data_IF_562992740241
#
_entry.id   IF_562992740241
#
_cell.length_a   1.000
_cell.length_b   1.000
_cell.length_c   1.000
_cell.angle_alpha   90.00
_cell.angle_beta   90.00
_cell.angle_gamma   90.00
#
_symmetry.space_group_name_H-M   'P 1'
#
loop_
_entity.id
_entity.type
_entity.pdbx_description
1 polymer ?
#
# COMPACT_ATOMS: atom_id res chain seq x y z
N UNK A 1 -24.03 10.23 -12.78
CA UNK A 1 -23.96 8.29 -12.89
C UNK A 1 -23.56 7.82 -11.82
N UNK A 2 -21.92 7.49 -12.18
CA UNK A 2 -21.31 6.80 -11.53
C UNK A 2 -21.44 6.88 -9.83
N UNK A 3 -21.66 8.40 -9.37
CA UNK A 3 -21.78 7.82 -8.23
C UNK A 3 -22.97 7.68 -7.39
N UNK A 4 -24.24 8.38 -8.34
CA UNK A 4 -25.49 7.69 -7.94
C UNK A 4 -25.36 5.99 -8.33
N UNK A 5 -24.49 5.26 -8.45
CA UNK A 5 -24.07 3.86 -8.51
C UNK A 5 -23.55 3.52 -7.27
N UNK A 6 -23.15 4.40 -6.46
CA UNK A 6 -22.89 4.28 -4.95
C UNK A 6 -21.02 4.42 -4.72
N UNK A 7 -20.82 4.57 -5.74
CA UNK A 7 -18.91 4.96 -5.95
C UNK A 7 -19.51 6.50 -5.27
N UNK A 8 -17.87 6.55 -4.33
CA UNK A 8 -17.86 7.77 -3.61
C UNK A 8 -16.95 8.46 -4.27
N UNK A 9 -15.82 8.39 -5.12
CA UNK A 9 -15.60 9.39 -5.94
C UNK A 9 -15.64 9.08 -7.43
N UNK A 10 -14.76 9.95 -8.63
CA UNK A 10 -14.87 9.65 -9.46
C UNK A 10 -13.83 10.73 -10.18
N UNK A 11 -12.11 9.80 -10.70
CA UNK A 11 -11.39 10.39 -11.04
C UNK A 11 -11.50 10.01 -12.69
N UNK A 12 -10.00 10.93 -12.93
CA UNK A 12 -9.56 11.38 -14.21
C UNK A 12 -8.61 10.97 -14.52
N UNK A 13 -8.28 10.47 -15.59
CA UNK A 13 -6.60 10.48 -16.77
C UNK A 13 -6.57 11.50 -17.36
N UNK A 14 -5.32 11.89 -17.06
CA UNK A 14 -4.97 13.29 -17.91
C UNK A 14 -3.68 13.18 -18.53
N UNK A 15 -2.98 13.44 -19.70
CA UNK A 15 -1.58 13.69 -19.80
C UNK A 15 -1.37 14.98 -19.58
N UNK A 16 -0.04 14.49 -19.14
CA UNK A 16 0.79 16.07 -18.91
C UNK A 16 1.41 16.55 -20.23
N UNK A 17 0.29 17.55 -20.43
CA UNK A 17 0.20 18.43 -21.73
C UNK A 17 -0.80 19.01 -22.03
N UNK A 18 -0.74 19.77 -22.93
CA UNK A 18 -2.11 20.67 -23.36
C UNK A 18 -2.07 20.16 -24.87
N UNK A 19 -3.42 19.49 -24.96
CA UNK A 19 -4.11 19.34 -26.49
C UNK A 19 -3.81 20.64 -27.73
N UNK A 20 -3.32 20.09 -28.27
CA UNK A 20 -2.88 20.73 -29.54
C UNK A 20 -4.26 21.74 -30.35
N UNK A 21 -5.74 21.31 -30.08
CA UNK A 21 -6.48 21.53 -31.13
C UNK A 21 -6.66 23.39 -29.89
N UNK A 22 -5.72 23.32 -28.96
CA UNK A 22 -5.72 24.28 -27.73
C UNK A 22 -4.73 25.36 -28.21
N UNK A 23 -3.81 25.09 -29.08
CA UNK A 23 -2.22 25.38 -28.82
C UNK A 23 -2.54 27.48 -28.41
N UNK A 24 -3.56 28.11 -29.29
CA UNK A 24 -3.92 29.11 -28.66
C UNK A 24 -4.15 29.58 -27.71
N UNK A 25 -4.41 28.75 -26.39
CA UNK A 25 -4.79 29.10 -25.30
C UNK A 25 -3.34 28.94 -24.33
N UNK A 26 -3.66 30.26 -23.68
CA UNK A 26 -2.44 30.24 -22.63
C UNK A 26 -2.24 28.99 -21.82
N UNK A 27 -1.45 28.63 -21.00
CA UNK A 27 -1.10 27.09 -20.71
C UNK A 27 -2.08 27.17 -19.41
N UNK A 28 -1.68 28.57 -18.54
CA UNK A 28 -2.22 28.43 -17.03
C UNK A 28 -3.56 28.62 -17.17
N UNK A 29 -4.52 29.21 -18.22
CA UNK A 29 -5.95 29.49 -18.55
C UNK A 29 -6.34 28.36 -18.94
N UNK A 30 -5.24 27.16 -20.26
CA UNK A 30 -5.93 25.82 -20.58
C UNK A 30 -6.34 25.33 -19.07
N UNK A 31 -5.61 24.71 -18.20
CA UNK A 31 -5.47 24.40 -17.04
C UNK A 31 -6.67 24.84 -15.97
N UNK A 32 -6.96 25.82 -15.55
CA UNK A 32 -7.66 26.56 -14.92
C UNK A 32 -8.92 26.05 -15.54
N UNK A 33 -9.12 26.19 -16.73
CA UNK A 33 -10.85 26.20 -17.52
C UNK A 33 -11.18 24.38 -17.57
N UNK A 34 -9.64 23.56 -17.67
CA UNK A 34 -9.83 21.98 -17.14
C UNK A 34 -10.23 21.75 -15.48
N UNK A 35 -9.40 22.11 -14.56
CA UNK A 35 -9.88 22.13 -13.51
C UNK A 35 -11.36 22.59 -12.88
N UNK A 36 -11.47 23.73 -13.30
CA UNK A 36 -12.93 24.23 -13.10
C UNK A 36 -13.63 23.19 -13.79
N UNK A 37 -13.61 22.74 -14.70
CA UNK A 37 -14.61 21.56 -15.51
C UNK A 37 -14.63 20.61 -14.78
N UNK A 38 -13.91 20.26 -14.44
CA UNK A 38 -13.63 18.70 -13.70
C UNK A 38 -14.58 19.38 -12.67
N UNK A 39 -14.04 20.53 -11.46
CA UNK A 39 -14.70 20.67 -10.23
C UNK A 39 -16.72 20.49 -10.47
N UNK A 40 -16.71 21.64 -11.52
CA UNK A 40 -18.71 21.44 -11.82
C UNK A 40 -18.73 19.80 -12.24
N UNK A 41 -18.33 19.24 -12.51
CA UNK A 41 -18.40 18.00 -13.21
C UNK A 41 -18.29 16.87 -12.35
N UNK A 42 -17.88 17.34 -11.07
CA UNK A 42 -17.60 16.41 -9.84
C UNK A 42 -16.64 15.26 -9.50
N UNK A 43 -15.54 15.87 -10.09
CA UNK A 43 -14.27 15.16 -10.52
C UNK A 43 -13.63 15.62 -8.73
N UNK A 44 -13.20 14.03 -8.40
CA UNK A 44 -12.57 14.33 -7.06
C UNK A 44 -10.75 13.81 -6.75
N UNK A 45 -10.60 13.47 -8.08
CA UNK A 45 -9.01 12.65 -8.49
C UNK A 45 -8.65 12.60 -9.88
N UNK A 46 -7.56 13.25 -9.96
CA UNK A 46 -6.76 13.46 -11.21
C UNK A 46 -5.54 12.34 -11.59
N UNK A 47 -5.48 11.65 -11.81
CA UNK A 47 -4.34 10.83 -12.43
C UNK A 47 -3.35 11.53 -13.54
N UNK A 48 -2.05 12.63 -12.87
CA UNK A 48 -1.58 12.95 -13.98
C UNK A 48 -0.27 11.73 -14.62
N UNK A 49 -0.43 11.60 -15.92
CA UNK A 49 0.05 10.16 -17.05
C UNK A 49 1.51 11.09 -17.52
N UNK A 50 1.69 10.26 -18.49
CA UNK A 50 2.88 10.83 -19.45
C UNK A 50 2.37 11.98 -20.41
N UNK A 51 3.55 12.40 -20.85
CA UNK A 51 3.13 13.57 -21.90
C UNK A 51 4.64 14.50 -22.05
N UNK A 52 4.55 15.65 -22.85
CA UNK A 52 5.53 16.35 -23.13
C UNK A 52 6.23 17.07 -22.21
N UNK A 53 5.34 17.28 -20.43
CA UNK A 53 5.59 17.78 -19.20
C UNK A 53 5.86 16.84 -17.89
N UNK A 54 5.92 15.53 -18.84
CA UNK A 54 5.86 14.32 -17.59
C UNK A 54 6.84 14.16 -16.87
N UNK A 55 7.84 14.88 -17.22
CA UNK A 55 9.21 14.89 -16.50
C UNK A 55 9.44 16.75 -15.72
N UNK A 56 8.85 17.79 -16.37
CA UNK A 56 8.59 18.93 -16.15
C UNK A 56 8.07 18.97 -14.50
N UNK A 57 8.89 19.44 -13.50
CA UNK A 57 8.60 19.56 -12.57
C UNK A 57 7.85 20.60 -11.98
N UNK A 58 8.63 21.82 -12.97
CA UNK A 58 7.88 23.42 -12.35
C UNK A 58 6.06 22.85 -13.18
N UNK A 59 6.23 22.69 -14.35
CA UNK A 59 4.80 22.09 -15.11
C UNK A 59 4.16 21.27 -13.45
N UNK A 60 4.32 20.38 -12.92
CA UNK A 60 3.67 19.70 -12.44
C UNK A 60 3.09 20.24 -11.14
N UNK A 61 4.47 21.00 -10.54
CA UNK A 61 4.10 21.79 -9.33
C UNK A 61 3.16 23.15 -9.61
N UNK A 62 2.87 23.86 -11.04
CA UNK A 62 2.14 24.56 -11.14
C UNK A 62 0.66 23.80 -11.55
N UNK A 63 0.46 23.14 -12.09
CA UNK A 63 -0.65 22.03 -12.32
C UNK A 63 -1.60 22.03 -10.63
N UNK A 64 -0.74 21.54 -9.63
CA UNK A 64 -1.17 21.26 -8.78
C UNK A 64 -1.85 22.40 -7.51
N UNK A 65 -0.64 23.80 -8.07
CA UNK A 65 -1.37 25.00 -7.62
C UNK A 65 -2.53 25.17 -7.96
N UNK A 66 -2.30 25.52 -9.18
CA UNK A 66 -3.99 25.85 -10.47
C UNK A 66 -5.24 24.72 -9.84
N UNK A 67 -4.96 23.46 -9.13
CA UNK A 67 -5.95 22.71 -8.61
C UNK A 67 -6.39 23.39 -7.56
N UNK A 68 -5.33 23.20 -6.30
CA UNK A 68 -5.39 23.61 -4.77
C UNK A 68 -6.42 25.10 -4.83
N UNK A 69 -6.56 25.95 -6.22
CA UNK A 69 -7.07 27.26 -5.96
C UNK A 69 -8.37 27.21 -6.52
N UNK A 70 -8.63 26.54 -7.58
CA UNK A 70 -9.58 26.02 -8.00
C UNK A 70 -11.04 24.79 -7.88
N UNK A 71 -10.04 24.28 -7.45
CA UNK A 71 -10.89 23.35 -6.66
C UNK A 71 -10.03 22.18 -5.80
N UNK A 72 -10.24 22.49 -4.85
CA UNK A 72 -9.56 21.98 -3.39
C UNK A 72 -9.43 21.15 -3.12
N UNK A 73 -10.34 20.33 -3.14
CA UNK A 73 -11.15 18.86 -2.85
C UNK A 73 -9.98 18.17 -3.93
N UNK A 74 -9.96 18.54 -5.18
CA UNK A 74 -9.39 17.58 -6.45
C UNK A 74 -8.02 17.33 -5.75
N UNK A 75 -8.16 15.41 -5.50
CA UNK A 75 -6.63 14.90 -5.65
C UNK A 75 -5.90 15.29 -7.15
N UNK A 76 -5.06 15.45 -6.90
CA UNK A 76 -3.61 15.67 -7.90
C UNK A 76 -2.61 14.38 -7.84
N UNK A 77 -2.71 13.47 -8.39
CA UNK A 77 -1.58 12.54 -8.26
C UNK A 77 -0.28 12.72 -8.99
N UNK A 78 0.74 12.89 -8.78
CA UNK A 78 2.35 12.66 -9.96
C UNK A 78 2.63 11.50 -9.42
N UNK A 79 3.67 10.95 -10.00
CA UNK A 79 5.01 10.25 -10.68
C UNK A 79 6.06 10.36 -11.04
N UNK A 80 6.97 9.84 -11.06
CA UNK A 80 8.15 9.67 -11.60
C UNK A 80 9.35 9.76 -10.76
N UNK A 81 9.81 11.38 -10.57
CA UNK A 81 10.69 11.64 -9.51
C UNK A 81 10.12 11.50 -8.27
N UNK A 82 10.92 11.03 -7.38
CA UNK A 82 11.08 11.08 -6.05
C UNK A 82 10.70 12.41 -5.45
N UNK A 83 11.21 13.48 -5.97
CA UNK A 83 10.81 15.46 -5.48
C UNK A 83 9.29 15.46 -5.54
N UNK A 84 8.85 15.06 -6.81
CA UNK A 84 7.61 15.55 -7.32
C UNK A 84 6.75 14.97 -6.30
N UNK A 85 6.77 14.27 -5.11
CA UNK A 85 5.92 14.03 -3.63
C UNK A 85 5.66 14.86 -3.07
N UNK A 86 6.84 16.00 -2.76
CA UNK A 86 6.56 18.08 -2.65
C UNK A 86 5.30 18.30 -2.64
N UNK A 87 4.69 18.11 -3.87
CA UNK A 87 3.34 18.85 -4.44
C UNK A 87 2.71 17.66 -4.92
N UNK A 88 2.33 16.64 -4.61
CA UNK A 88 1.85 16.06 -5.17
C UNK A 88 0.62 15.56 -3.83
N UNK A 89 -0.94 15.62 -4.26
CA UNK A 89 -1.73 15.17 -3.36
C UNK A 89 -1.61 13.71 -2.51
N UNK A 90 -1.37 12.96 -3.87
CA UNK A 90 -1.00 11.37 -3.99
C UNK A 90 -0.17 11.21 -4.68
N UNK A 91 0.88 10.02 -4.62
CA UNK A 91 2.55 9.83 -5.28
C UNK A 91 2.27 8.79 -5.50
N UNK A 92 2.60 8.25 -6.35
CA UNK A 92 2.04 6.78 -7.02
C UNK A 92 3.96 6.19 -6.89
N UNK A 93 4.45 4.33 -6.15
CA UNK A 93 5.06 4.35 -6.09
C UNK A 93 6.02 3.39 -7.87
N UNK A 94 4.75 3.21 -8.13
CA UNK A 94 4.79 2.48 -9.82
C UNK A 94 4.86 3.77 -10.73
N UNK A 95 5.52 2.79 -11.66
CA UNK A 95 6.17 3.94 -12.77
C UNK A 95 5.96 2.57 -13.86
N UNK A 96 5.33 2.72 -15.45
CA UNK A 96 5.69 1.54 -16.31
C UNK A 96 6.82 1.34 -16.89
N UNK A 97 8.00 2.11 -16.21
CA UNK A 97 9.49 1.34 -16.80
C UNK A 97 9.96 0.73 -15.70
N UNK A 98 9.10 0.02 -14.69
CA UNK A 98 9.79 -0.33 -13.48
C UNK A 98 9.22 -1.92 -13.17
N UNK A 99 10.03 -2.60 -12.71
CA UNK A 99 9.45 -4.33 -12.23
C UNK A 99 8.84 -3.94 -11.18
N UNK A 100 7.55 -4.19 -11.14
CA UNK A 100 6.81 -4.46 -9.85
C UNK A 100 6.88 -5.59 -9.12
N UNK A 101 8.04 -5.62 -7.91
CA UNK A 101 8.20 -6.55 -7.03
C UNK A 101 8.34 -5.63 -5.68
N UNK A 102 7.47 -6.67 -4.75
CA UNK A 102 7.48 -6.26 -3.38
C UNK A 102 8.86 -5.78 -2.82
N UNK A 103 9.90 -5.80 -3.15
CA UNK A 103 11.55 -5.24 -2.00
C UNK A 103 11.23 -3.83 -3.63
N UNK A 104 11.11 -3.94 -4.73
CA UNK A 104 10.94 -2.45 -5.19
C UNK A 104 9.74 -1.30 -4.79
N UNK A 105 9.03 -1.94 -4.52
CA UNK A 105 8.13 -0.73 -3.70
C UNK A 105 8.30 -0.49 -2.48
N UNK A 106 8.53 -1.51 -1.53
CA UNK A 106 9.20 -1.08 -0.44
C UNK A 106 10.43 -0.21 -0.48
N UNK A 107 11.40 -0.56 -1.20
CA UNK A 107 12.63 0.32 -1.42
C UNK A 107 11.85 2.05 -1.89
N UNK A 108 11.16 1.79 -3.01
CA UNK A 108 10.97 3.20 -3.35
C UNK A 108 9.79 3.84 -2.09
N UNK A 109 9.13 3.65 -1.62
CA UNK A 109 8.08 4.12 -0.03
C UNK A 109 9.58 4.47 0.80
N UNK A 110 10.58 4.16 0.68
CA UNK A 110 11.62 3.96 2.15
C UNK A 110 12.45 5.45 1.22
N UNK A 111 12.33 5.33 0.27
CA UNK A 111 13.05 6.83 -0.76
C UNK A 111 12.51 7.77 -0.33
N UNK A 112 10.81 7.83 -0.34
CA UNK A 112 10.07 8.83 -0.28
C UNK A 112 9.58 9.19 1.34
N UNK A 113 9.91 8.70 2.15
CA UNK A 113 9.70 9.02 3.49
C UNK A 113 10.04 10.01 3.96
N UNK A 114 11.87 9.82 3.63
CA UNK A 114 12.23 11.87 4.27
C UNK A 114 11.16 13.06 3.39
N UNK A 115 10.93 12.99 2.25
CA UNK A 115 10.42 14.24 1.84
C UNK A 115 9.05 14.98 2.65
N UNK A 116 9.12 16.25 2.45
CA UNK A 116 8.16 17.07 2.86
C UNK A 116 7.12 17.50 2.07
N UNK A 117 5.49 17.85 2.09
CA UNK A 117 5.05 18.23 1.42
C UNK A 117 4.87 20.14 1.52
N UNK A 118 5.05 20.67 0.08
CA UNK A 118 5.09 22.27 0.00
C UNK A 118 3.50 22.20 -0.22
N UNK A 119 3.27 23.80 -0.36
CA UNK A 119 1.80 24.09 -1.00
C UNK A 119 0.78 23.79 -0.41
N UNK A 120 0.59 22.86 0.27
CA UNK A 120 -0.75 22.75 0.90
C UNK A 120 -0.86 21.24 0.30
N UNK A 121 -0.35 20.82 -0.49
CA UNK A 121 -0.36 19.18 -0.94
C UNK A 121 -0.24 18.23 -0.03
N UNK A 122 -1.05 16.67 0.24
CA UNK A 122 -0.95 16.01 0.64
C UNK A 122 -0.29 14.89 1.40
N UNK A 123 0.78 14.68 0.01
CA UNK A 123 1.64 13.87 0.17
C UNK A 123 1.56 12.87 0.55
N UNK A 124 0.56 12.08 -0.33
CA UNK A 124 -0.05 10.48 0.13
C UNK A 124 0.40 9.45 -0.73
N UNK A 125 1.37 8.43 -0.50
CA UNK A 125 1.95 7.65 -1.14
C UNK A 125 0.64 6.56 -1.60
N UNK A 126 0.47 6.42 -2.94
CA UNK A 126 -0.12 5.65 -3.34
C UNK A 126 0.83 4.40 -3.67
N UNK A 127 0.34 3.34 -2.94
CA UNK A 127 1.12 2.10 -3.22
C UNK A 127 0.79 1.29 -4.47
N UNK A 128 0.90 1.39 -5.18
CA UNK A 128 0.10 -0.09 -6.41
C UNK A 128 0.42 -1.25 -6.48
N UNK A 129 -0.57 -2.09 -6.54
CA UNK A 129 -1.24 -3.62 -6.21
C UNK A 129 -0.65 -4.25 -4.86
N UNK A 130 -0.19 -3.83 -3.90
CA UNK A 130 0.60 -4.50 -2.83
C UNK A 130 0.06 -3.72 -1.50
N UNK A 131 -1.55 -4.36 -1.37
CA UNK A 131 -2.06 -3.67 -0.15
C UNK A 131 -1.57 -4.16 1.50
N UNK A 132 -0.84 -4.89 1.29
CA UNK A 132 -0.25 -5.21 2.46
C UNK A 132 0.80 -4.14 2.85
N UNK A 133 1.75 -3.62 1.65
CA UNK A 133 2.60 -2.91 1.83
C UNK A 133 1.86 -1.52 2.38
N UNK A 134 1.05 -1.52 1.41
CA UNK A 134 0.09 -0.40 1.97
C UNK A 134 -0.13 0.20 2.54
N UNK A 135 -1.09 -0.94 4.01
CA UNK A 135 -1.61 -0.75 5.03
C UNK A 135 -0.13 -0.95 6.14
N UNK A 136 0.61 -1.63 6.10
CA UNK A 136 1.60 -1.74 6.52
C UNK A 136 3.21 -0.56 6.87
N UNK A 137 2.42 0.24 5.90
CA UNK A 137 3.44 1.30 5.69
C UNK A 137 2.42 2.59 5.71
N UNK A 138 1.66 2.56 5.81
CA UNK A 138 0.73 3.92 6.06
C UNK A 138 -0.11 5.04 4.65
N UNK A 139 0.11 3.92 3.76
CA UNK A 139 0.35 4.58 2.45
C UNK A 139 -1.11 4.33 1.83
N UNK A 140 -1.89 4.86 0.26
CA UNK A 140 -2.89 4.57 0.26
C UNK A 140 -2.92 3.59 -0.91
N UNK A 141 -3.96 2.51 -1.22
CA UNK A 141 -3.68 1.54 -1.93
C UNK A 141 -4.35 2.31 -3.28
N UNK A 142 -3.72 1.66 -4.25
CA UNK A 142 -3.83 1.48 -5.74
C UNK A 142 -4.24 0.10 -6.42
N UNK A 143 -5.29 0.51 -7.36
CA UNK A 143 -5.12 -1.15 -8.38
C UNK A 143 -4.78 -0.85 -9.33
N UNK A 144 -3.53 -0.82 -10.42
CA UNK A 144 -3.29 -0.18 -11.76
C UNK A 144 -3.13 -1.44 -12.46
N UNK A 145 -3.42 -2.46 -12.20
CA UNK A 145 -3.25 -3.52 -12.86
C UNK A 145 -5.04 -3.86 -13.39
N UNK A 146 -5.02 -4.01 -14.31
CA UNK A 146 -5.96 -4.87 -14.91
C UNK A 146 -6.75 -5.78 -14.40
N UNK A 147 -7.95 -5.67 -14.22
CA UNK A 147 -8.15 -7.04 -13.94
C UNK A 147 -9.24 -7.69 -14.90
N UNK A 148 -8.24 -7.59 -16.37
CA UNK A 148 -9.18 -8.18 -17.48
C UNK A 148 -8.58 -9.26 -18.02
N UNK A 149 -9.81 -9.97 -18.29
CA UNK A 149 -8.90 -11.52 -19.07
C UNK A 149 -7.31 -11.59 -19.60
N UNK A 150 -6.85 -12.51 -19.53
CA UNK A 150 -5.64 -13.16 -20.47
C UNK A 150 -5.41 -12.48 -21.66
N UNK A 151 -6.34 -12.22 -22.31
CA UNK A 151 -6.28 -11.12 -23.40
C UNK A 151 -7.43 -10.02 -23.80
N UNK A 152 -6.69 -8.99 -24.03
CA UNK A 152 -7.26 -7.87 -24.17
C UNK A 152 -8.41 -8.00 -25.18
N UNK A 153 -9.40 -6.83 -25.95
CA UNK A 153 -10.44 -6.68 -26.75
C UNK A 153 -9.74 -6.76 -27.91
N UNK A 154 -8.84 -6.17 -28.40
CA UNK A 154 -7.70 -6.12 -29.89
C UNK A 154 -6.95 -7.90 -29.82
N UNK A 155 -7.13 -8.46 -29.12
CA UNK A 155 -6.33 -9.50 -28.96
C UNK A 155 -4.92 -10.03 -28.30
N UNK A 156 -4.48 -9.09 -27.71
CA UNK A 156 -3.19 -8.65 -27.48
C UNK A 156 -3.23 -9.78 -26.17
N UNK A 157 -2.18 -9.87 -25.62
CA UNK A 157 -1.77 -10.61 -24.19
C UNK A 157 -2.28 -9.62 -23.24
N UNK A 158 -3.07 -9.61 -22.30
CA UNK A 158 -2.51 -8.63 -21.15
C UNK A 158 -0.74 -9.54 -20.13
N UNK A 159 -0.43 -8.60 -19.23
CA UNK A 159 0.80 -8.59 -19.15
C UNK A 159 0.63 -9.47 -17.38
N UNK A 160 1.41 -10.30 -17.62
CA UNK A 160 1.98 -11.51 -16.29
C UNK A 160 2.67 -10.73 -15.56
N UNK A 161 2.88 -10.48 -14.19
CA UNK A 161 3.79 -9.58 -13.50
C UNK A 161 4.04 -10.62 -12.69
N UNK A 162 5.48 -10.61 -12.12
CA UNK A 162 6.43 -11.39 -11.49
C UNK A 162 5.79 -10.89 -9.81
N UNK A 163 5.98 -12.37 -9.16
CA UNK A 163 5.70 -13.43 -9.05
C UNK A 163 4.34 -13.88 -9.62
N UNK A 164 4.39 -14.81 -10.30
CA UNK A 164 3.05 -15.56 -11.08
C UNK A 164 2.04 -16.04 -9.67
N UNK A 165 1.27 -15.85 -9.46
CA UNK A 165 0.80 -16.23 -8.14
C UNK A 165 0.46 -14.83 -7.21
N UNK A 166 1.34 -13.56 -7.71
CA UNK A 166 1.28 -12.33 -6.31
C UNK A 166 0.56 -11.54 -7.33
N UNK A 167 -0.30 -12.21 -9.14
CA UNK A 167 -1.21 -10.91 -9.36
C UNK A 167 -2.08 -10.35 -8.37
N UNK A 168 -2.52 -9.02 -8.44
CA UNK A 168 -3.06 -8.07 -8.20
C UNK A 168 -4.76 -8.83 -8.43
N UNK A 169 -5.32 -9.59 -9.53
CA UNK A 169 -6.03 -10.38 -9.88
C UNK A 169 -6.59 -11.39 -8.74
N UNK A 170 -6.09 -11.84 -8.47
CA UNK A 170 -6.08 -13.26 -7.90
C UNK A 170 -5.60 -13.00 -6.23
N UNK A 171 -5.67 -11.80 -5.73
CA UNK A 171 -5.38 -11.17 -4.37
C UNK A 171 -6.87 -10.16 -4.11
N UNK A 172 -7.70 -10.33 -4.42
CA UNK A 172 -9.01 -9.43 -4.42
C UNK A 172 -9.00 -8.98 -2.71
N UNK A 173 -9.10 -9.84 -2.08
CA UNK A 173 -9.42 -10.03 -0.50
C UNK A 173 -8.31 -9.46 0.00
N UNK A 174 -7.37 -9.31 -0.34
CA UNK A 174 -6.45 -7.95 0.03
C UNK A 174 -6.74 -6.83 0.01
N UNK A 175 -7.27 -6.48 -1.06
CA UNK A 175 -7.28 -5.18 -1.38
C UNK A 175 -8.69 -4.64 -0.45
N UNK A 176 -9.61 -5.29 -0.54
CA UNK A 176 -11.02 -5.59 0.47
C UNK A 176 -10.49 -5.50 1.97
N UNK A 177 -9.58 -5.75 2.23
CA UNK A 177 -9.04 -5.66 3.83
C UNK A 177 -8.49 -4.60 3.83
N UNK A 178 -7.71 -4.30 2.82
CA UNK A 178 -6.92 -2.92 3.40
C UNK A 178 -7.80 -1.65 2.85
N UNK A 179 -8.66 -1.56 1.72
CA UNK A 179 -9.50 -0.79 2.12
C UNK A 179 -10.76 -0.34 2.92
N UNK A 180 -10.51 -1.50 3.62
CA UNK A 180 -12.02 -1.60 5.15
C UNK A 180 -10.49 -1.40 6.40
N UNK A 181 -9.09 -1.63 6.42
CA UNK A 181 -8.41 -1.01 7.30
C UNK A 181 -8.43 0.52 6.93
N UNK A 182 -8.30 1.22 5.96
CA UNK A 182 -8.28 2.59 5.48
C UNK A 182 -9.48 3.39 6.10
N UNK A 183 -10.63 2.64 6.36
CA UNK A 183 -11.87 2.72 7.01
C UNK A 183 -12.02 3.16 8.02
N UNK A 184 -11.17 2.46 8.82
CA UNK A 184 -10.14 2.68 10.13
C UNK A 184 -9.00 3.41 10.69
N UNK A 185 -8.06 3.36 9.43
CA UNK A 185 -7.27 4.20 10.07
C UNK A 185 -6.73 4.99 8.60
N UNK A 186 -6.84 6.00 8.20
CA UNK A 186 -6.44 6.77 7.30
C UNK A 186 -5.08 6.88 6.77
N UNK A 187 -4.54 6.37 5.28
CA UNK A 187 -3.42 6.72 5.10
C UNK A 187 -2.86 8.07 5.52
N UNK A 188 -1.56 8.23 5.51
CA UNK A 188 -1.27 9.82 6.06
C UNK A 188 0.24 10.22 5.10
N UNK A 189 0.54 11.44 5.40
CA UNK A 189 1.27 11.85 4.49
C UNK A 189 2.91 11.98 4.86
N UNK A 190 3.60 12.14 4.03
CA UNK A 190 5.05 11.78 3.95
C UNK A 190 5.05 12.92 5.08
N UNK A 191 6.73 13.13 5.52
CA UNK A 191 6.52 14.20 6.52
C UNK A 191 5.95 13.68 7.89
N UNK A 192 4.81 13.30 8.10
CA UNK A 192 4.47 13.07 9.38
C UNK A 192 5.03 11.97 10.14
N UNK A 193 5.37 12.65 11.50
CA UNK A 193 5.73 12.03 12.38
C UNK A 193 7.28 11.52 12.27
N UNK A 194 7.84 10.37 12.83
CA UNK A 194 8.96 9.51 12.41
C UNK A 194 8.99 8.36 11.66
N UNK A 195 10.03 8.00 10.78
CA UNK A 195 10.09 6.48 10.29
C UNK A 195 11.67 6.16 10.93
N UNK A 196 11.45 4.40 10.74
CA UNK A 196 12.66 3.86 11.02
C UNK A 196 12.80 2.19 9.93
N UNK A 197 14.17 2.97 9.54
CA UNK A 197 14.46 1.71 8.45
C UNK A 197 15.62 0.51 9.29
N UNK A 198 15.55 -0.42 8.17
CA UNK A 198 16.42 -1.51 8.94
C UNK A 198 17.00 -1.08 8.02
N UNK A 199 18.50 -1.25 9.04
CA UNK A 199 20.21 -1.78 7.94
C UNK A 199 20.22 -2.92 7.59
N UNK A 200 19.56 -4.28 8.06
CA UNK A 200 19.65 -5.68 7.10
C UNK A 200 18.46 -5.07 6.22
N UNK A 201 19.04 -5.51 5.29
CA UNK A 201 18.61 -5.77 3.44
C UNK A 201 18.25 -7.45 3.44
N UNK A 202 16.82 -7.86 2.68
CA UNK A 202 16.61 -8.83 2.26
C UNK A 202 16.60 -8.51 0.78
N UNK A 203 17.28 -9.90 -0.38
CA UNK A 203 17.13 -9.78 -1.14
C UNK A 203 16.49 -10.87 -2.42
N UNK A 204 15.53 -10.01 -2.67
CA UNK A 204 14.59 -11.17 -3.82
C UNK A 204 15.02 -11.42 -4.88
N UNK A 205 15.24 -12.71 -5.71
CA UNK A 205 15.39 -13.02 -6.86
C UNK A 205 14.75 -14.07 -7.76
N UNK A 206 14.41 -13.40 -8.59
CA UNK A 206 13.20 -14.14 -9.90
C UNK A 206 13.63 -14.21 -11.45
N UNK A 207 13.08 -14.88 -11.94
CA UNK A 207 13.45 -15.09 -13.41
C UNK A 207 12.39 -14.46 -14.16
N UNK A 208 12.60 -13.77 -15.31
CA UNK A 208 11.76 -12.61 -15.94
C UNK A 208 11.10 -13.67 -16.95
N UNK A 209 9.41 -14.07 -16.71
CA UNK A 209 8.68 -14.78 -17.16
C UNK A 209 8.45 -13.97 -18.60
N UNK A 210 7.83 -15.08 -19.91
CA UNK A 210 6.88 -14.61 -21.24
C UNK A 210 5.78 -13.43 -20.50
N UNK A 211 5.99 -12.82 -21.75
CA UNK A 211 4.72 -11.61 -21.15
C UNK A 211 4.85 -10.35 -19.57
N UNK A 212 6.34 -10.35 -19.21
CA UNK A 212 6.56 -9.88 -18.15
C UNK A 212 7.58 -8.69 -19.05
N UNK A 213 6.65 -7.47 -20.16
CA UNK A 213 7.24 -6.66 -20.70
C UNK A 213 7.39 -5.47 -20.48
N UNK A 214 7.21 -4.80 -18.96
CA UNK A 214 7.21 -3.28 -18.40
C UNK A 214 8.93 -3.29 -18.28
N UNK A 215 9.64 -4.34 -18.71
CA UNK A 215 11.20 -4.68 -18.55
C UNK A 215 12.27 -4.03 -20.19
N UNK A 216 12.10 -2.87 -20.43
CA UNK A 216 13.08 -2.55 -21.16
C UNK A 216 14.09 -2.77 -21.49
N UNK A 217 14.52 -3.67 -22.11
CA UNK A 217 16.05 -4.47 -22.16
C UNK A 217 16.19 -5.65 -21.61
N UNK A 218 15.36 -5.73 -20.71
CA UNK A 218 15.35 -7.60 -20.46
C UNK A 218 14.86 -8.85 -21.10
N UNK A 219 15.06 -9.63 -21.44
CA UNK A 219 14.67 -11.00 -22.08
C UNK A 219 14.35 -11.99 -21.04
N UNK A 220 13.16 -12.39 -21.81
CA UNK A 220 12.90 -14.04 -20.91
C UNK A 220 14.07 -14.74 -20.51
N UNK A 221 13.90 -15.24 -19.04
CA UNK A 221 14.74 -15.90 -18.41
C UNK A 221 15.96 -14.66 -17.77
N UNK A 222 16.13 -13.82 -18.44
CA UNK A 222 16.86 -13.08 -17.35
C UNK A 222 16.80 -12.90 -15.70
N UNK A 223 17.89 -13.13 -14.92
CA UNK A 223 17.87 -13.43 -13.44
C UNK A 223 17.15 -11.71 -13.53
N UNK A 224 16.50 -11.53 -12.15
CA UNK A 224 16.08 -9.84 -11.38
C UNK A 224 16.95 -10.07 -10.03
N UNK A 225 17.04 -9.38 -9.68
CA UNK A 225 17.46 -9.29 -8.20
C UNK A 225 16.95 -7.53 -7.83
N UNK A 226 16.40 -7.82 -6.71
CA UNK A 226 16.01 -6.32 -6.17
C UNK A 226 16.51 -6.56 -4.48
N UNK A 227 16.73 -5.54 -3.87
CA UNK A 227 16.80 -5.52 -2.54
C UNK A 227 16.21 -4.13 -1.59
N UNK A 228 15.75 -4.46 -0.36
CA UNK A 228 14.56 -3.53 0.18
C UNK A 228 15.37 -3.74 2.05
N UNK A 229 14.93 -2.82 2.41
CA UNK A 229 15.11 -2.60 4.32
C UNK A 229 14.24 -4.23 4.90
N UNK A 230 15.11 -4.98 5.68
CA UNK A 230 14.31 -6.16 5.70
C UNK A 230 13.38 -5.60 6.87
N UNK A 231 13.12 -4.48 7.62
CA UNK A 231 11.90 -4.12 8.35
C UNK A 231 11.78 -2.95 8.20
N UNK A 232 10.62 -1.80 8.50
CA UNK A 232 10.58 -0.69 7.98
C UNK A 232 9.63 -0.30 8.94
N UNK A 233 9.71 0.77 9.55
CA UNK A 233 8.18 1.67 10.62
C UNK A 233 8.34 2.80 10.67
N UNK A 234 7.29 3.53 10.53
CA UNK A 234 6.46 4.68 10.94
C UNK A 234 5.70 5.27 11.63
N UNK A 235 5.93 6.60 13.01
CA UNK A 235 5.44 6.52 14.09
C UNK A 235 5.46 5.36 14.87
N UNK A 236 6.81 4.81 15.21
CA UNK A 236 6.63 3.25 15.81
C UNK A 236 8.12 2.68 15.70
N UNK A 237 8.93 2.00 16.64
CA UNK A 237 9.91 1.64 16.56
C UNK A 237 9.79 0.15 16.14
N UNK A 238 11.15 0.05 15.00
CA UNK A 238 11.42 -1.17 14.31
C UNK A 238 10.22 -2.38 15.08
N UNK A 239 9.88 -3.06 14.51
CA UNK A 239 9.54 -4.62 14.81
C UNK A 239 10.65 -5.56 15.22
N UNK A 240 10.93 -6.22 16.46
CA UNK A 240 11.44 -7.28 17.17
C UNK A 240 11.21 -9.09 15.89
N UNK A 241 11.61 -9.59 15.06
CA UNK A 241 11.82 -10.07 14.29
C UNK A 241 12.65 -11.25 14.69
N UNK A 242 12.32 -12.32 15.31
CA UNK A 242 12.66 -14.18 15.08
C UNK A 242 12.16 -15.67 14.58
N UNK A 243 12.77 -16.44 13.95
CA UNK A 243 12.34 -17.29 13.45
C UNK A 243 12.29 -18.24 12.25
N UNK A 244 12.90 -16.95 11.47
CA UNK A 244 13.43 -17.63 10.24
C UNK A 244 14.89 -17.02 10.02
N UNK A 245 15.87 -17.66 8.98
CA UNK A 245 16.76 -17.31 8.26
C UNK A 245 16.56 -16.13 7.52
N UNK A 246 18.03 -15.10 7.22
CA UNK A 246 17.52 -13.88 6.39
C UNK A 246 17.68 -14.23 4.80
N UNK A 247 17.39 -15.53 4.36
CA UNK A 247 17.26 -16.18 3.02
C UNK A 247 15.96 -16.09 2.32
N UNK A 248 14.63 -16.63 3.75
CA UNK A 248 13.48 -16.69 3.50
C UNK A 248 12.64 -15.55 4.39
N UNK A 249 13.23 -14.94 5.53
CA UNK A 249 12.76 -14.07 6.18
C UNK A 249 11.94 -13.53 5.70
N UNK A 250 10.72 -13.08 5.98
CA UNK A 250 9.89 -11.96 4.96
C UNK A 250 10.13 -10.61 5.32
N UNK A 251 9.84 -9.32 4.25
CA UNK A 251 9.65 -7.99 4.82
C UNK A 251 8.66 -7.99 6.22
N UNK A 252 9.12 -6.78 7.25
CA UNK A 252 8.12 -6.68 8.23
C UNK A 252 7.83 -5.37 8.09
N UNK A 253 7.03 -5.27 8.00
CA UNK A 253 6.64 -3.33 7.87
C UNK A 253 5.15 -3.29 9.07
N UNK A 254 5.59 -1.99 9.51
CA UNK A 254 4.46 -1.36 10.80
C UNK A 254 4.17 -0.13 11.09
N UNK A 255 3.28 0.10 11.11
CA UNK A 255 3.09 1.74 10.86
C UNK A 255 2.01 2.20 12.51
N UNK A 256 2.08 3.33 13.13
CA UNK A 256 1.08 3.80 13.98
C UNK A 256 0.73 4.93 13.11
N UNK A 257 -0.57 4.73 13.06
CA UNK A 257 -1.91 5.98 12.28
C UNK A 257 -1.91 7.09 13.38
N UNK A 258 -2.07 8.57 12.52
CA UNK A 258 -2.33 9.42 13.28
C UNK A 258 -3.49 9.25 14.18
N UNK A 259 -4.61 8.25 14.28
CA UNK A 259 -6.02 8.12 15.15
C UNK A 259 -4.73 7.04 16.38
N UNK A 260 -4.07 7.03 16.45
CA UNK A 260 -3.21 5.55 17.03
C UNK A 260 -3.64 4.46 16.60
N UNK A 261 -4.00 4.21 15.77
CA UNK A 261 -4.41 2.73 15.35
C UNK A 261 -2.83 2.34 14.53
N UNK A 262 -2.61 0.60 14.75
CA UNK A 262 -0.95 0.01 14.84
C UNK A 262 -1.50 -0.75 13.27
N UNK A 263 -0.70 -0.78 12.66
CA UNK A 263 -0.87 -1.98 11.71
C UNK A 263 0.84 -2.65 11.34
N UNK A 264 0.39 -4.05 11.10
CA UNK A 264 1.78 -4.88 11.38
C UNK A 264 1.75 -5.87 9.88
N UNK A 265 2.29 -5.58 9.23
CA UNK A 265 2.11 -6.73 7.94
C UNK A 265 3.65 -7.40 7.53
N UNK A 266 3.25 -8.59 7.21
CA UNK A 266 4.71 -9.26 6.67
C UNK A 266 4.70 -9.95 5.33
N UNK A 267 5.78 -9.35 4.49
CA UNK A 267 5.21 -10.18 3.17
C UNK A 267 6.56 -10.84 2.77
N UNK A 268 5.69 -11.98 1.68
CA UNK A 268 6.80 -12.65 1.43
C UNK A 268 7.58 -12.41 0.28
N UNK A 269 8.45 -13.53 0.51
CA UNK A 269 9.74 -13.50 -0.58
C UNK A 269 9.77 -13.96 -1.70
N UNK A 270 10.31 -13.57 -2.80
CA UNK A 270 10.68 -14.03 -4.37
C UNK A 270 12.02 -14.92 -4.10
N UNK A 271 12.27 -16.56 -4.17
CA UNK A 271 13.28 -17.26 -4.73
C UNK A 271 13.08 -17.91 -6.11
N UNK A 272 13.94 -17.51 -6.37
CA UNK A 272 14.12 -18.28 -7.88
C UNK A 272 12.48 -17.50 -8.38
N UNK A 273 11.43 -19.00 -8.80
CA UNK A 273 10.84 -18.55 -9.76
C UNK A 273 9.04 -19.03 -8.41
N UNK A 274 9.59 -18.84 -7.15
CA UNK A 274 8.51 -19.63 -6.30
C UNK A 274 8.29 -18.15 -5.23
N UNK A 275 7.53 -17.86 -4.74
CA UNK A 275 6.72 -16.79 -3.96
C UNK A 275 6.62 -17.78 -2.17
N UNK A 276 7.63 -17.31 -1.53
CA UNK A 276 7.87 -18.15 -0.24
C UNK A 276 7.37 -17.40 1.20
N UNK A 277 6.13 -17.48 1.75
CA UNK A 277 5.65 -17.26 2.87
C UNK A 277 5.72 -17.73 4.38
N UNK A 278 7.40 -17.47 4.78
CA UNK A 278 7.75 -18.02 5.57
C UNK A 278 7.51 -17.11 6.94
N UNK A 279 7.21 -18.23 8.10
CA UNK A 279 6.34 -17.47 9.37
C UNK A 279 7.42 -17.09 10.19
N UNK A 280 7.20 -16.06 10.92
CA UNK A 280 8.56 -15.30 11.79
C UNK A 280 7.22 -15.09 12.98
N UNK A 281 8.06 -15.00 13.98
CA UNK A 281 7.58 -14.43 15.63
C UNK A 281 8.03 -12.87 15.27
N UNK A 282 6.68 -11.55 15.74
CA UNK A 282 6.88 -10.62 15.77
C UNK A 282 6.56 -9.89 16.88
N UNK A 283 7.36 -8.44 17.19
CA UNK A 283 7.01 -8.44 18.87
C UNK A 283 7.36 -6.73 18.23
N UNK A 284 5.91 -5.96 18.85
CA UNK A 284 5.50 -4.63 18.61
C UNK A 284 5.79 -3.87 19.93
N UNK A 285 6.05 -2.63 20.25
CA UNK A 285 5.38 -1.81 20.95
C UNK A 285 4.21 -0.69 20.48
N UNK A 286 3.41 -0.74 22.11
CA UNK A 286 2.19 -0.56 21.56
C UNK A 286 1.51 0.52 22.67
N UNK A 287 1.57 1.51 22.69
CA UNK A 287 0.97 2.42 23.39
C UNK A 287 -0.05 2.57 24.64
N UNK A 288 -1.34 2.08 24.06
CA UNK A 288 -2.12 1.61 24.28
C UNK A 288 -2.70 0.53 23.88
N UNK A 289 -3.86 -0.03 25.30
CA UNK A 289 -4.64 -1.32 24.40
C UNK A 289 -5.96 -1.20 23.78
N UNK A 290 -6.37 -0.28 23.81
CA UNK A 290 -7.77 0.43 23.46
C UNK A 290 -7.93 0.84 21.74
N UNK A 291 -6.88 0.58 21.24
CA UNK A 291 -6.61 0.99 19.74
C UNK A 291 -6.98 -0.57 18.66
N UNK A 292 -7.50 -0.20 17.26
CA UNK A 292 -7.85 -1.05 16.45
C UNK A 292 -6.08 -1.44 15.97
N UNK A 293 -5.69 -2.86 15.89
CA UNK A 293 -4.42 -3.05 15.90
C UNK A 293 -4.74 -4.31 14.52
N UNK A 294 -4.13 -3.98 13.46
CA UNK A 294 -4.37 -4.72 11.90
C UNK A 294 -3.24 -5.47 11.81
N UNK A 295 -3.64 -6.83 11.59
CA UNK A 295 -2.35 -7.75 11.20
C UNK A 295 -2.46 -8.21 9.86
N UNK A 296 -1.74 -7.97 9.47
CA UNK A 296 -1.37 -8.72 7.63
C UNK A 296 -0.94 -9.62 7.12
N UNK A 297 -0.55 -10.82 6.29
CA UNK A 297 0.35 -11.53 5.87
C UNK A 297 0.05 -12.92 7.26
N UNK A 298 1.07 -13.19 7.31
CA UNK A 298 1.18 -15.32 7.87
C UNK A 298 2.53 -14.83 8.95
N UNK A 299 2.23 -14.86 10.20
CA UNK A 299 3.04 -15.16 11.43
C UNK A 299 2.82 -16.66 12.00
N UNK A 300 4.32 -16.60 12.58
CA UNK A 300 4.41 -17.51 13.43
C UNK A 300 3.70 -17.02 14.93
N UNK A 301 3.70 -16.03 15.39
CA UNK A 301 3.25 -15.06 16.29
C UNK A 301 4.01 -13.86 15.99
N UNK A 302 2.35 -13.21 16.69
CA UNK A 302 2.80 -11.43 17.15
C UNK A 302 2.51 -10.99 18.52
N UNK A 303 3.84 -10.68 19.50
CA UNK A 303 3.79 -10.56 20.72
C UNK A 303 2.95 -8.41 20.46
N UNK A 304 2.44 -8.28 21.43
CA UNK A 304 2.16 -6.43 21.84
C UNK A 304 2.56 -6.09 22.89
N UNK A 305 3.09 -5.59 22.79
CA UNK A 305 4.20 -4.82 24.41
C UNK A 305 3.85 -3.72 24.70
N UNK A 306 2.87 -3.26 25.81
CA UNK A 306 2.34 -2.53 26.34
C UNK A 306 2.94 -1.57 27.25
N UNK A 307 2.58 -0.54 27.74
CA UNK A 307 3.48 0.18 28.88
C UNK A 307 3.18 -0.30 30.08
N UNK A 308 1.84 -0.84 30.66
CA UNK A 308 1.37 -1.32 31.70
C UNK A 308 0.44 -2.38 31.44
N UNK A 309 0.57 -3.67 32.67
CA UNK A 309 0.17 -4.81 32.43
C UNK A 309 -1.34 -4.95 32.19
N UNK A 310 -1.62 -5.84 31.63
CA UNK A 310 -3.16 -6.00 31.18
C UNK A 310 -3.46 -6.93 32.37
N UNK A 311 -4.82 -6.62 32.96
CA UNK A 311 -5.44 -7.51 33.64
C UNK A 311 -6.01 -8.79 33.52
N UNK A 312 -5.65 -9.85 33.79
CA UNK A 312 -5.77 -10.98 33.23
C UNK A 312 -7.32 -11.07 33.73
N UNK A 313 -8.72 -11.54 32.88
CA UNK A 313 -9.93 -11.65 33.46
C UNK A 313 -10.80 -10.54 33.54
N UNK A 314 -9.99 -9.57 32.89
CA UNK A 314 -10.94 -8.22 32.49
C UNK A 314 -11.18 -7.74 31.35
N UNK A 315 -10.35 -8.67 30.35
CA UNK A 315 -10.12 -7.92 28.87
C UNK A 315 -10.80 -9.03 27.98
N UNK A 316 -11.59 -8.48 27.11
CA UNK A 316 -11.89 -9.52 25.93
C UNK A 316 -11.06 -8.94 24.84
N UNK A 317 -10.65 -10.16 23.92
CA UNK A 317 -10.30 -9.83 23.08
C UNK A 317 -10.73 -10.42 21.70
N UNK A 318 -11.77 -9.76 20.95
CA UNK A 318 -11.97 -9.39 19.62
C UNK A 318 -11.08 -9.26 18.46
N UNK A 319 -11.28 -10.08 17.20
CA UNK A 319 -10.92 -10.42 16.03
C UNK A 319 -11.64 -10.28 14.91
N UNK A 320 -11.54 -9.89 13.81
CA UNK A 320 -12.37 -9.93 12.91
C UNK A 320 -11.77 -9.90 11.35
N UNK A 321 -11.68 -11.06 11.06
CA UNK A 321 -11.37 -10.58 8.91
C UNK A 321 -11.85 -9.72 8.37
N UNK A 322 -11.21 -8.69 8.36
CA UNK A 322 -10.96 -7.41 7.18
C UNK A 322 -12.10 -7.74 5.71
N UNK A 323 -12.45 -9.05 5.59
CA UNK A 323 -13.18 -9.21 4.04
C UNK A 323 -14.48 -9.41 4.75
N UNK A 324 -14.89 -9.69 5.84
CA UNK A 324 -16.32 -9.99 6.59
C UNK A 324 -16.44 -8.73 7.97
N UNK A 325 -17.98 -9.23 8.05
CA UNK A 325 -18.44 -8.40 8.99
C UNK A 325 -18.20 -8.43 10.40
N UNK A 326 -17.94 -9.99 10.93
CA UNK A 326 -18.93 -10.42 12.11
C UNK A 326 -17.37 -10.58 12.75
N UNK A 327 -17.12 -9.77 14.03
CA UNK A 327 -15.92 -10.34 14.71
C UNK A 327 -16.54 -11.01 15.67
N UNK A 328 -14.88 -11.95 16.31
CA UNK A 328 -15.33 -13.46 17.15
C UNK A 328 -14.22 -13.19 18.10
N UNK A 329 -14.66 -13.65 19.21
CA UNK A 329 -13.64 -13.49 20.76
C UNK A 329 -12.86 -14.88 20.59
N UNK A 330 -11.70 -14.51 20.57
CA UNK A 330 -10.18 -14.98 20.88
C UNK A 330 -9.77 -15.13 21.67
N UNK A 331 -10.38 -14.60 22.85
CA UNK A 331 -10.10 -14.24 24.46
C UNK A 331 -9.13 -15.36 24.86
N UNK A 332 -10.16 -16.70 24.47
CA UNK A 332 -9.43 -18.38 24.91
C UNK A 332 -8.24 -18.21 23.86
N UNK A 333 -7.94 -17.98 22.93
CA UNK A 333 -7.21 -18.90 22.24
C UNK A 333 -5.69 -17.49 21.90
N UNK A 334 -5.66 -16.68 22.97
CA UNK A 334 -4.51 -15.72 23.32
C UNK A 334 -4.00 -15.82 24.37
N UNK A 335 -2.71 -15.66 24.73
CA UNK A 335 -2.17 -15.58 25.98
C UNK A 335 -1.67 -13.74 26.38
N UNK A 336 -2.53 -13.27 27.99
CA UNK A 336 -2.31 -12.17 28.50
C UNK A 336 -1.27 -12.25 29.39
N UNK A 337 -0.46 -12.00 29.09
CA UNK A 337 0.55 -12.34 30.72
C UNK A 337 1.38 -10.44 30.62
N UNK A 338 1.39 -10.35 31.98
CA UNK A 338 2.28 -9.27 32.35
C UNK A 338 1.84 -7.90 31.82
N UNK A 339 1.98 -7.61 30.93
CA UNK A 339 2.33 -6.41 30.04
C UNK A 339 2.36 -6.59 27.99
N UNK A 340 1.91 -7.93 28.28
CA UNK A 340 1.98 -8.66 27.10
C UNK A 340 0.31 -9.17 26.22
N UNK A 341 0.25 -8.87 25.30
CA UNK A 341 -0.92 -9.87 24.46
C UNK A 341 -0.34 -10.75 23.31
N UNK A 342 -0.28 -12.02 23.51
CA UNK A 342 0.64 -12.59 22.20
C UNK A 342 -0.67 -13.55 21.78
N UNK A 343 -0.40 -13.49 20.41
CA UNK A 343 -1.20 -14.10 19.20
C UNK A 343 -0.72 -15.01 18.62
N UNK A 344 -0.94 -16.16 18.65
CA UNK A 344 -0.26 -17.78 17.89
C UNK A 344 -0.95 -17.09 16.60
N UNK A 345 0.18 -17.45 15.34
CA UNK A 345 -0.10 -17.42 14.53
C UNK A 345 -1.70 -18.48 13.02
N UNK A 346 -1.54 -18.87 14.10
CA UNK A 346 -2.40 -19.96 13.55
C UNK A 346 -4.41 -19.24 13.86
N UNK A 347 -4.12 -18.70 14.67
CA UNK A 347 -5.18 -17.69 15.26
C UNK A 347 -5.71 -17.04 14.24
N UNK A 348 -4.30 -15.78 14.15
CA UNK A 348 -4.18 -14.88 12.96
C UNK A 348 -4.48 -15.68 11.55
N UNK A 349 -4.12 -16.71 11.51
CA UNK A 349 -4.43 -17.09 9.72
C UNK A 349 -6.24 -17.89 9.77
N UNK A 350 -6.35 -18.33 10.83
CA UNK A 350 -7.98 -19.06 11.00
C UNK A 350 -9.08 -17.68 10.61
N UNK A 351 -8.56 -16.55 11.88
CA UNK A 351 -9.67 -15.46 11.77
C UNK A 351 -9.62 -14.42 10.18
N UNK A 352 -7.84 -14.47 9.71
CA UNK A 352 -7.47 -13.48 8.87
C UNK A 352 -8.31 -14.55 7.28
N UNK A 353 -8.44 -15.51 7.22
CA UNK A 353 -8.98 -15.82 6.05
C UNK A 353 -10.50 -16.38 6.13
N UNK A 354 -11.00 -16.36 7.58
CA UNK A 354 -12.68 -16.81 7.67
C UNK A 354 -13.32 -16.33 6.98
N UNK A 355 -13.39 -15.23 6.07
CA UNK A 355 -14.35 -15.14 4.95
C UNK A 355 -13.01 -14.92 3.30
N UNK A 356 -12.60 -15.71 3.05
CA UNK A 356 -11.59 -15.69 2.14
C UNK A 356 -12.84 -16.18 1.14
N UNK A 357 -12.78 -15.43 -0.24
CA UNK A 357 -13.58 -15.63 -1.51
C UNK A 357 -12.76 -16.79 -1.87
N UNK A 358 -13.74 -17.86 -2.40
CA UNK A 358 -13.31 -19.20 -3.43
C UNK A 358 -12.46 -18.56 -4.73
N UNK A 359 -11.25 -19.52 -4.38
CA UNK A 359 -10.09 -19.43 -5.50
C UNK A 359 -9.32 -18.11 -5.80
N UNK A 360 -9.74 -16.81 -4.06
CA UNK A 360 -8.68 -16.19 -4.22
C UNK A 360 -7.52 -16.12 -3.35
N UNK A 361 -6.13 -16.03 -3.70
CA UNK A 361 -4.92 -16.38 -2.76
C UNK A 361 -4.20 -15.24 -2.15
N UNK A 362 -5.05 -14.57 -1.41
CA UNK A 362 -4.70 -13.58 -0.44
C UNK A 362 -4.35 -13.92 0.51
N UNK A 363 -3.62 -13.36 1.31
CA UNK A 363 -2.51 -13.74 2.38
C UNK A 363 -3.80 -13.21 3.63
N UNK A 364 -3.91 -13.51 4.96
CA UNK A 364 -4.59 -13.34 5.55
C UNK A 364 -4.42 -11.90 6.32
N UNK A 365 -5.58 -11.43 6.66
CA UNK A 365 -5.55 -10.02 7.27
C UNK A 365 -6.83 -9.73 8.30
N UNK A 366 -6.66 -9.23 9.02
CA UNK A 366 -7.42 -9.37 10.76
C UNK A 366 -7.67 -7.84 11.10
N UNK A 367 -8.32 -7.26 12.26
CA UNK A 367 -8.06 -5.98 13.11
C UNK A 367 -8.47 -6.92 14.49
N UNK A 368 -7.72 -6.76 15.26
CA UNK A 368 -7.93 -6.59 17.16
C UNK A 368 -8.43 -5.42 17.15
N UNK A 369 -9.40 -5.78 18.29
CA UNK A 369 -9.58 -4.94 19.46
C UNK A 369 -9.52 -5.60 20.93
N UNK A 370 -8.92 -4.92 22.00
CA UNK A 370 -8.86 -5.11 23.22
C UNK A 370 -10.17 -4.48 23.67
N UNK A 371 -11.11 -4.99 24.84
CA UNK A 371 -12.46 -4.24 25.00
C UNK A 371 -11.72 -4.69 26.97
#
# INVERSE_FOLDING_TARGET
>A
QIKSKGWKGVGGWICAQKAETHAAIPEEEYWKQRIKAANAAGFDYWKVDWGKEDRNGEWRRKLTAIGKRYAPHLYIEHALRNEFIEFSDVFRTYDVENITAQPITIRRICDLLPYKTVEGAKGIINCEDEPYIAVGLGCAIGVMRHPFAETLPDGAQDFVFPPVGRDIKRRLDEVVRGVRWHRIAEPFAVGYGTFAIDSVKLTDHWILQENETWNKGRTVGADVTADAPARVARNMKLPEVSGAPLSVCPFVLASRYPNGAVAVSTIGRNVGREYVTEKVAVSISVDRWDIPIGLFGYFKEVTMVFPSPLKTGKHTVFAQDLAGENPVDITSNVVIKDNRLIIPGEVISRVGLMNASEGDCSDPGMVIRVM
#
